data_IF_269472038362
#
_entry.id   IF_269472038362
#
_cell.length_a   1.000
_cell.length_b   1.000
_cell.length_c   1.000
_cell.angle_alpha   90.00
_cell.angle_beta   90.00
_cell.angle_gamma   90.00
#
_symmetry.space_group_name_H-M   'P 1'
#
loop_
_entity.id
_entity.type
_entity.pdbx_description
1 polymer ?
#
# COMPACT_ATOMS: atom_id res chain seq x y z
N UNK A 1 9.24 -18.11 5.07
CA UNK A 1 9.71 -17.40 3.97
C UNK A 1 9.15 -16.13 3.72
N UNK A 2 9.25 -14.86 3.89
CA UNK A 2 8.60 -13.59 4.00
C UNK A 2 8.37 -13.00 2.69
N UNK A 3 7.61 -13.13 1.87
CA UNK A 3 7.57 -12.67 0.75
C UNK A 3 6.33 -10.91 0.26
N UNK A 4 7.32 -10.16 -0.35
CA UNK A 4 6.36 -8.95 -0.61
C UNK A 4 5.97 -8.62 -2.21
N UNK A 5 5.35 -7.82 -2.06
CA UNK A 5 4.56 -7.82 -3.72
C UNK A 5 4.54 -6.24 -4.03
N UNK A 6 4.55 -5.62 -5.11
CA UNK A 6 4.39 -4.17 -5.58
C UNK A 6 2.75 -4.64 -5.89
N UNK A 7 2.13 -3.68 -5.46
CA UNK A 7 0.61 -3.31 -5.76
C UNK A 7 0.19 -2.23 -6.94
N UNK A 8 -0.63 -2.55 -7.86
CA UNK A 8 -1.18 -1.21 -8.84
C UNK A 8 -2.64 -1.11 -8.53
N UNK A 9 -3.75 -0.87 -6.70
CA UNK A 9 -5.13 -1.06 -7.29
C UNK A 9 -5.69 -0.25 -7.68
N UNK A 10 -5.23 0.20 -9.10
CA UNK A 10 -6.21 1.78 -9.40
C UNK A 10 -6.81 0.67 -10.64
N UNK A 11 -7.14 -0.62 -10.57
CA UNK A 11 -7.93 -1.01 -11.42
C UNK A 11 -8.72 -1.92 -10.80
N UNK A 12 -10.07 -2.82 -10.96
CA UNK A 12 -11.02 -4.22 -10.57
C UNK A 12 -9.86 -5.34 -10.07
N UNK A 13 -8.57 -5.17 -11.00
CA UNK A 13 -7.87 -6.48 -11.64
C UNK A 13 -6.57 -6.05 -10.78
N UNK A 14 -6.49 -5.24 -10.72
CA UNK A 14 -5.09 -4.84 -9.26
C UNK A 14 -5.46 -4.98 -7.93
N UNK A 15 -7.06 -4.72 -8.09
CA UNK A 15 -7.36 -5.48 -6.29
C UNK A 15 -7.86 -6.57 -6.41
N UNK A 16 -8.29 -7.26 -6.80
CA UNK A 16 -8.33 -8.46 -6.98
C UNK A 16 -7.04 -9.36 -6.75
N UNK A 17 -5.64 -8.95 -7.69
CA UNK A 17 -4.58 -9.52 -7.53
C UNK A 17 -4.52 -9.18 -5.74
N UNK A 18 -4.54 -8.35 -5.15
CA UNK A 18 -4.41 -8.22 -4.12
C UNK A 18 -4.75 -8.85 -3.20
N UNK A 19 -6.61 -9.20 -3.40
CA UNK A 19 -6.98 -10.29 -2.72
C UNK A 19 -6.69 -11.63 -2.19
N UNK A 20 -6.19 -11.89 -3.44
CA UNK A 20 -6.03 -13.29 -3.96
C UNK A 20 -4.02 -13.53 -3.55
N UNK A 21 -3.43 -12.50 -3.14
CA UNK A 21 -2.13 -12.67 -2.87
C UNK A 21 -2.03 -12.77 -1.46
N UNK A 22 -2.65 -12.02 -1.07
CA UNK A 22 -3.13 -12.27 0.46
C UNK A 22 -3.82 -13.92 0.93
N UNK A 23 -4.42 -14.13 0.18
CA UNK A 23 -5.03 -15.37 0.30
C UNK A 23 -3.95 -16.68 0.41
N UNK A 24 -3.13 -16.47 -0.87
CA UNK A 24 -2.04 -16.97 -1.04
C UNK A 24 -0.54 -17.60 0.48
N UNK A 25 -1.15 -16.27 1.32
CA UNK A 25 0.01 -16.04 2.18
C UNK A 25 1.11 -14.85 1.81
N UNK A 26 0.94 -13.85 1.00
CA UNK A 26 1.94 -12.99 0.91
C UNK A 26 2.29 -12.38 2.24
N UNK A 27 3.13 -11.98 2.51
CA UNK A 27 3.39 -11.29 4.10
C UNK A 27 2.86 -9.40 3.94
N UNK A 28 3.49 -9.08 3.02
CA UNK A 28 3.77 -7.27 2.89
C UNK A 28 2.63 -7.09 1.20
N UNK A 29 2.16 -5.93 1.35
CA UNK A 29 1.90 -5.11 0.20
C UNK A 29 2.79 -4.19 -0.25
N UNK A 30 3.33 -3.89 -1.26
CA UNK A 30 4.06 -2.54 -1.20
C UNK A 30 3.50 -1.52 -2.21
N UNK A 31 3.34 -0.25 -1.90
CA UNK A 31 2.63 1.01 -2.74
C UNK A 31 3.84 1.25 -2.79
N UNK A 32 4.50 1.84 -4.06
CA UNK A 32 5.49 2.79 -4.39
C UNK A 32 4.94 4.31 -4.92
N UNK A 33 5.25 5.51 -4.41
CA UNK A 33 5.11 6.67 -4.75
C UNK A 33 5.98 7.61 -5.82
N UNK A 34 5.74 8.04 -6.92
CA UNK A 34 7.06 8.50 -7.54
C UNK A 34 5.88 9.58 -8.23
N UNK A 35 5.98 10.20 -8.99
CA UNK A 35 5.54 11.68 -9.34
C UNK A 35 3.67 11.17 -10.16
N UNK A 36 3.70 10.17 -9.48
CA UNK A 36 2.10 9.23 -10.16
C UNK A 36 0.98 9.75 -8.61
N UNK A 37 0.61 8.50 -8.82
CA UNK A 37 -0.21 8.42 -7.12
C UNK A 37 0.44 8.38 -6.21
N UNK A 38 -0.58 9.22 -5.39
CA UNK A 38 0.12 8.77 -3.81
C UNK A 38 0.15 7.67 -2.99
N UNK A 39 1.05 7.41 -2.63
CA UNK A 39 1.45 6.14 -1.85
C UNK A 39 0.42 5.62 -0.89
N UNK A 40 -0.23 6.57 0.11
CA UNK A 40 -0.98 5.96 1.13
C UNK A 40 -2.26 6.08 0.97
N UNK A 41 -3.10 6.57 -0.23
CA UNK A 41 -4.34 6.76 -0.63
C UNK A 41 -4.61 4.98 -0.84
N UNK A 42 -3.92 4.56 -1.54
CA UNK A 42 -3.89 3.30 -1.73
C UNK A 42 -4.20 2.14 -0.55
N UNK A 43 -3.32 2.83 -0.15
CA UNK A 43 -3.05 1.71 1.05
C UNK A 43 -3.96 1.80 2.20
N UNK A 44 -4.64 2.73 2.20
CA UNK A 44 -6.07 2.96 3.15
C UNK A 44 -6.84 2.16 2.37
N UNK A 45 -7.24 2.18 1.18
CA UNK A 45 -8.18 1.72 0.38
C UNK A 45 -7.87 0.04 0.46
N UNK A 46 -6.93 -0.49 0.11
CA UNK A 46 -6.75 -2.04 0.61
C UNK A 46 -6.63 -2.36 2.01
N UNK A 47 -6.59 -1.57 3.08
CA UNK A 47 -6.90 -1.56 4.33
C UNK A 47 -7.69 -2.47 4.61
N UNK A 48 -9.47 -1.96 4.44
CA UNK A 48 -10.32 -2.31 3.77
C UNK A 48 -10.71 -3.27 3.24
N UNK A 49 -9.84 -4.23 2.39
CA UNK A 49 -10.10 -5.20 1.82
C UNK A 49 -8.98 -6.36 1.85
N UNK A 50 -8.26 -6.25 3.21
CA UNK A 50 -7.49 -7.16 3.75
C UNK A 50 -7.35 -7.44 5.13
N UNK A 51 -7.00 -8.52 5.75
CA UNK A 51 -7.18 -8.98 6.86
C UNK A 51 -5.69 -8.54 7.53
N UNK A 52 -4.91 -9.25 7.17
CA UNK A 52 -3.69 -9.46 7.77
C UNK A 52 -2.41 -9.32 7.40
N UNK A 53 -2.09 -9.10 5.95
CA UNK A 53 -1.26 -8.67 5.43
C UNK A 53 -0.91 -6.86 5.44
N UNK A 54 0.46 -7.27 5.65
CA UNK A 54 1.08 -5.78 6.10
C UNK A 54 1.27 -5.26 4.93
N UNK A 55 0.86 -3.52 5.33
CA UNK A 55 0.68 -2.37 4.04
C UNK A 55 2.12 -1.70 4.21
N UNK A 56 3.20 -1.42 3.22
CA UNK A 56 3.97 -0.86 3.30
C UNK A 56 4.08 0.41 2.15
N UNK A 57 4.25 1.43 2.54
CA UNK A 57 4.96 2.64 1.72
C UNK A 57 6.51 2.33 0.71
N UNK A 58 6.71 2.08 -0.55
CA UNK A 58 7.84 2.02 -0.94
C UNK A 58 8.30 3.04 -2.17
N UNK A 59 8.13 3.88 -1.75
CA UNK A 59 9.05 5.02 -1.05
C UNK A 59 7.75 6.29 -0.70
N UNK A 60 7.84 6.62 0.27
CA UNK A 60 6.74 7.92 -0.06
C UNK A 60 7.56 9.47 -0.10
N UNK A 61 7.03 10.17 -0.81
CA UNK A 61 7.68 11.33 -1.10
C UNK A 61 7.99 12.03 0.11
N UNK A 62 9.03 13.10 0.36
CA UNK A 62 8.90 13.65 2.08
C UNK A 62 8.95 14.78 1.21
N UNK A 63 9.04 15.77 -0.41
CA UNK A 63 8.68 16.76 -0.62
C UNK A 63 7.64 17.12 -0.77
N UNK A 64 7.13 16.21 -0.98
CA UNK A 64 5.22 16.55 -1.38
C UNK A 64 4.21 16.43 0.55
N UNK A 65 4.66 16.48 1.30
CA UNK A 65 4.35 16.04 2.50
C UNK A 65 5.01 17.04 3.61
N UNK A 66 4.39 17.70 4.82
CA UNK A 66 4.95 18.16 5.74
C UNK A 66 5.73 16.94 6.67
N UNK A 67 6.29 16.91 7.49
CA UNK A 67 6.79 15.93 8.73
C UNK A 67 5.63 15.72 9.28
N UNK A 68 4.83 16.78 9.41
CA UNK A 68 3.33 16.28 11.00
C UNK A 68 2.29 15.61 10.12
N UNK A 69 2.20 16.18 8.44
CA UNK A 69 1.52 15.41 7.87
C UNK A 69 1.76 13.51 7.60
N UNK A 70 2.64 13.73 7.42
CA UNK A 70 3.44 12.08 7.21
C UNK A 70 3.33 11.52 8.10
N UNK A 71 3.31 12.07 8.83
CA UNK A 71 3.35 11.12 10.63
C UNK A 71 2.09 10.74 11.05
N UNK A 72 1.37 11.87 10.52
CA UNK A 72 -0.90 11.58 11.05
C UNK A 72 -1.29 10.79 10.12
N UNK A 73 0.07 10.65 9.02
CA UNK A 73 -1.21 9.79 8.03
C UNK A 73 -0.45 8.05 7.98
N UNK A 74 0.80 8.06 8.36
CA UNK A 74 1.26 6.82 8.65
C UNK A 74 0.65 6.36 9.49
N UNK A 75 0.32 6.96 10.89
CA UNK A 75 -0.31 5.85 11.67
C UNK A 75 -1.74 5.83 11.92
N UNK A 76 -2.57 6.77 10.80
CA UNK A 76 -3.79 5.89 10.89
C UNK A 76 -3.77 4.76 10.03
#
# INVERSE_FOLDING_TARGET
MRIGVNVEPYSPEGIEFVVKAERLGVDSLWSPEAWGYDAFTPLAFLAARTDRVRLISGIAQLGARTPANLAMTAMS
#
